data_IF_852931145369
#
_entry.id   IF_852931145369
#
_cell.length_a   1.000
_cell.length_b   1.000
_cell.length_c   1.000
_cell.angle_alpha   90.00
_cell.angle_beta   90.00
_cell.angle_gamma   90.00
#
_symmetry.space_group_name_H-M   'P 1'
#
loop_
_entity.id
_entity.type
_entity.pdbx_description
1 polymer ?
#
# COMPACT_ATOMS: atom_id res chain seq x y z
N UNK A 1 18.44 -4.41 30.03
CA UNK A 1 18.37 -4.14 28.46
C UNK A 1 17.60 -3.93 27.71
N UNK A 2 16.52 -5.41 28.02
CA UNK A 2 15.63 -5.79 27.26
C UNK A 2 14.13 -4.63 27.42
N UNK A 3 14.03 -3.74 28.32
CA UNK A 3 12.49 -3.47 29.07
C UNK A 3 13.34 -2.39 28.80
N UNK A 4 14.08 -1.19 28.18
CA UNK A 4 13.90 -0.07 27.86
C UNK A 4 13.61 -0.05 26.56
N UNK A 5 13.91 -1.09 25.54
CA UNK A 5 13.36 -1.02 23.99
C UNK A 5 12.15 -1.11 23.47
N UNK A 6 11.51 -2.19 24.97
CA UNK A 6 10.06 -2.27 24.70
C UNK A 6 9.27 -0.97 24.98
N UNK A 7 9.84 -0.18 26.08
CA UNK A 7 8.84 1.42 26.16
C UNK A 7 9.53 2.08 25.41
N UNK A 8 10.13 2.39 24.76
CA UNK A 8 10.66 2.86 23.32
C UNK A 8 9.90 2.84 22.71
N UNK A 9 9.64 1.60 21.87
CA UNK A 9 8.67 0.97 21.31
C UNK A 9 6.78 1.67 21.49
N UNK A 10 6.74 1.89 22.96
CA UNK A 10 5.34 1.82 23.22
C UNK A 10 5.51 3.84 23.04
N UNK A 11 6.53 4.14 23.11
CA UNK A 11 6.15 6.02 23.07
C UNK A 11 6.29 6.45 21.84
N UNK A 12 6.50 5.93 20.46
CA UNK A 12 6.47 6.04 19.15
C UNK A 12 4.85 6.36 18.63
N UNK A 13 4.21 5.53 19.59
CA UNK A 13 2.67 5.17 18.55
C UNK A 13 1.85 6.37 19.80
N UNK A 14 2.07 7.25 19.96
CA UNK A 14 1.29 8.45 21.01
C UNK A 14 0.78 9.79 19.78
N UNK A 15 1.42 9.40 18.99
CA UNK A 15 0.62 10.64 17.78
C UNK A 15 -0.70 9.79 17.17
N UNK A 16 -1.23 10.89 16.30
CA UNK A 16 -2.26 10.98 15.84
C UNK A 16 -1.96 9.74 14.79
N UNK A 17 -3.09 9.28 14.11
CA UNK A 17 -2.97 8.04 13.97
C UNK A 17 -2.71 8.29 12.08
N UNK A 18 -1.55 7.50 11.47
CA UNK A 18 -0.63 7.46 10.78
C UNK A 18 -1.37 6.55 9.82
N UNK A 19 -1.11 7.08 8.52
CA UNK A 19 -1.65 6.01 7.08
C UNK A 19 -0.10 5.43 5.99
N UNK A 20 0.08 4.15 6.43
CA UNK A 20 1.63 3.72 5.47
C UNK A 20 0.85 3.21 4.76
N UNK A 21 1.40 3.70 3.72
CA UNK A 21 0.42 2.88 1.92
C UNK A 21 1.67 1.65 1.21
N UNK A 22 1.12 0.28 1.59
CA UNK A 22 1.99 -0.16 0.44
C UNK A 22 1.69 -0.30 -1.22
N UNK A 23 2.97 0.22 -1.73
CA UNK A 23 2.10 0.32 -3.11
C UNK A 23 3.69 -0.98 -3.97
N UNK A 24 3.03 -0.45 -4.96
CA UNK A 24 4.17 -1.14 -6.38
C UNK A 24 3.44 -2.41 -7.33
N UNK A 25 4.05 -2.98 -8.38
CA UNK A 25 3.80 -3.60 -9.17
C UNK A 25 3.01 -4.85 -8.27
N UNK A 26 2.49 -5.55 -9.48
CA UNK A 26 1.67 -7.04 -9.06
C UNK A 26 2.69 -7.80 -8.94
N UNK A 27 2.81 -9.05 -7.83
CA UNK A 27 3.81 -10.07 -7.31
C UNK A 27 4.99 -9.58 -6.68
N UNK A 28 4.92 -8.65 -6.01
CA UNK A 28 5.77 -8.00 -4.83
C UNK A 28 5.62 -8.34 -3.85
N UNK A 29 4.70 -9.26 -3.27
CA UNK A 29 4.37 -9.28 -1.98
C UNK A 29 3.60 -8.02 -0.89
N UNK A 30 2.85 -7.23 -1.64
CA UNK A 30 2.22 -6.04 -0.59
C UNK A 30 1.28 -6.51 0.23
N UNK A 31 0.56 -7.50 -0.27
CA UNK A 31 -0.54 -7.87 0.72
C UNK A 31 0.18 -8.88 1.71
N UNK A 32 1.14 -9.55 1.38
CA UNK A 32 2.13 -10.63 2.46
C UNK A 32 2.35 -9.33 4.02
N UNK A 33 3.20 -7.91 3.03
CA UNK A 33 3.98 -7.29 3.98
C UNK A 33 2.99 -5.91 4.95
N UNK A 34 1.83 -6.52 4.37
CA UNK A 34 0.37 -5.67 5.02
C UNK A 34 0.00 -6.68 6.28
N UNK A 35 -0.01 -7.81 6.24
CA UNK A 35 -0.28 -8.52 6.89
C UNK A 35 1.02 -8.82 8.37
N UNK A 36 1.96 -8.76 7.60
CA UNK A 36 3.23 -8.95 8.64
C UNK A 36 3.51 -7.29 9.31
N UNK A 37 2.82 -6.48 8.80
CA UNK A 37 3.53 -5.18 9.53
C UNK A 37 2.34 -5.03 10.81
N UNK A 38 0.81 -5.24 10.43
CA UNK A 38 -0.32 -5.22 11.37
C UNK A 38 0.22 -6.75 12.46
N UNK A 39 0.43 -7.55 12.01
CA UNK A 39 0.52 -8.28 13.12
C UNK A 39 2.07 -7.85 13.77
N UNK A 40 3.30 -7.46 13.33
CA UNK A 40 4.09 -6.94 13.90
C UNK A 40 4.02 -5.73 14.88
N UNK A 41 3.53 -5.13 14.60
CA UNK A 41 2.93 -3.59 15.29
C UNK A 41 1.51 -4.13 16.34
N UNK A 42 0.95 -5.04 15.97
CA UNK A 42 -0.61 -5.11 16.70
C UNK A 42 -1.44 -4.12 16.14
N UNK A 43 -1.82 -3.50 14.85
CA UNK A 43 -2.39 -2.72 13.98
C UNK A 43 -3.08 -3.57 12.89
N UNK A 44 -4.46 -2.52 12.57
CA UNK A 44 -4.95 -3.19 11.66
C UNK A 44 -4.41 -2.64 10.17
N UNK A 45 -4.64 -3.33 9.07
CA UNK A 45 -4.56 -3.11 7.48
C UNK A 45 -5.93 -3.16 6.95
N UNK A 46 -5.65 -2.26 5.76
CA UNK A 46 -6.95 -2.06 4.62
C UNK A 46 -6.42 -2.90 3.85
N UNK A 47 -6.83 -4.49 3.51
CA UNK A 47 -6.62 -4.86 2.22
C UNK A 47 -7.41 -4.39 0.76
N UNK A 48 -6.69 -4.63 0.12
CA UNK A 48 -7.24 -4.46 -1.50
C UNK A 48 -8.38 -4.97 -2.27
N UNK A 49 -9.17 -3.68 -2.42
CA UNK A 49 -10.39 -4.41 -2.64
C UNK A 49 -11.13 -5.13 -3.93
N UNK A 50 -9.73 -4.20 -5.40
CA UNK A 50 -9.91 -5.16 -6.60
C UNK A 50 -10.12 -6.40 -6.56
N UNK A 51 -9.20 -7.32 -5.30
CA UNK A 51 -9.18 -8.58 -5.14
C UNK A 51 -10.50 -9.08 -5.14
N UNK A 52 -11.22 -8.48 -4.26
CA UNK A 52 -12.71 -8.82 -3.55
C UNK A 52 -13.75 -8.64 -5.03
N UNK A 53 -13.55 -7.42 -5.10
CA UNK A 53 -14.44 -6.84 -6.73
C UNK A 53 -14.53 -8.18 -7.57
N UNK A 54 -12.74 -8.31 -8.16
CA UNK A 54 -12.60 -9.40 -9.25
C UNK A 54 -12.74 -10.56 -8.86
N UNK A 55 -13.04 -11.40 -7.85
CA UNK A 55 -13.86 -12.32 -7.29
C UNK A 55 -15.61 -12.33 -7.76
N UNK A 56 -16.06 -11.38 -6.95
CA UNK A 56 -17.01 -11.04 -7.00
C UNK A 56 -17.93 -11.31 -8.27
N UNK A 57 -17.32 -10.35 -9.46
CA UNK A 57 -17.60 -10.32 -10.72
C UNK A 57 -16.87 -10.52 -11.95
N UNK A 58 -15.83 -11.07 -11.55
CA UNK A 58 -15.15 -12.13 -12.58
C UNK A 58 -14.14 -11.47 -12.92
N UNK A 59 -12.97 -12.19 -13.57
CA UNK A 59 -11.50 -11.09 -14.27
C UNK A 59 -11.78 -10.45 -15.31
N UNK A 60 -12.65 -9.99 -16.23
CA UNK A 60 -12.76 -9.47 -17.02
C UNK A 60 -13.61 -7.83 -16.49
N UNK A 61 -12.54 -7.17 -16.59
CA UNK A 61 -12.79 -5.54 -16.39
C UNK A 61 -12.87 -4.54 -17.35
N UNK A 62 -13.56 -3.66 -17.23
CA UNK A 62 -13.36 -2.30 -18.21
C UNK A 62 -13.34 -0.82 -17.19
N UNK A 63 -13.32 0.13 -18.63
CA UNK A 63 -12.68 1.18 -17.65
C UNK A 63 -13.41 1.90 -16.66
N UNK A 64 -14.93 1.40 -16.65
CA UNK A 64 -15.89 2.56 -15.49
C UNK A 64 -16.20 1.17 -14.23
N UNK A 65 -15.60 0.14 -14.27
CA UNK A 65 -15.26 -1.35 -13.62
C UNK A 65 -14.01 -0.52 -12.38
N UNK A 66 -12.91 0.24 -13.34
CA UNK A 66 -12.04 0.58 -12.30
C UNK A 66 -12.44 1.90 -11.39
N UNK A 67 -13.18 2.58 -11.96
CA UNK A 67 -14.28 3.64 -11.11
C UNK A 67 -14.48 3.14 -9.89
N UNK A 68 -15.44 1.61 -10.14
CA UNK A 68 -15.70 1.23 -9.09
C UNK A 68 -15.23 0.28 -8.17
N UNK A 69 -13.69 0.08 -8.47
CA UNK A 69 -13.22 -0.38 -7.62
C UNK A 69 -12.23 0.43 -6.65
N UNK A 70 -11.95 1.88 -7.39
CA UNK A 70 -11.25 3.13 -6.82
C UNK A 70 -12.05 3.37 -5.45
N UNK A 71 -13.83 3.41 -5.99
CA UNK A 71 -14.78 3.77 -5.08
C UNK A 71 -14.56 2.89 -3.50
N UNK A 72 -14.87 1.33 -4.07
CA UNK A 72 -14.96 0.41 -2.90
C UNK A 72 -13.77 0.67 -2.26
N UNK A 73 -12.39 0.82 -2.40
CA UNK A 73 -10.97 0.85 -1.81
C UNK A 73 -10.87 1.98 -0.90
N UNK A 74 -11.65 3.16 -1.57
CA UNK A 74 -11.95 4.27 -0.50
C UNK A 74 -12.99 3.97 0.14
N UNK A 75 -13.97 3.45 0.71
CA UNK A 75 -14.64 3.69 1.36
C UNK A 75 -14.25 2.06 2.42
N UNK A 76 -13.49 1.28 1.92
CA UNK A 76 -12.56 0.35 2.74
C UNK A 76 -12.11 0.94 3.69
N UNK A 77 -11.10 1.63 2.74
CA UNK A 77 -10.03 2.48 3.72
C UNK A 77 -10.73 3.01 4.90
N UNK A 78 -11.88 3.84 4.79
CA UNK A 78 -12.33 4.61 6.10
C UNK A 78 -12.94 3.45 6.94
N UNK A 79 -13.70 2.21 6.65
CA UNK A 79 -14.18 1.99 7.42
C UNK A 79 -12.89 1.05 8.45
N UNK A 80 -11.81 0.84 7.71
CA UNK A 80 -10.49 0.29 8.46
C UNK A 80 -10.13 1.59 9.61
N UNK A 81 -10.14 3.12 8.62
CA UNK A 81 -9.72 3.52 9.52
C UNK A 81 -10.66 3.86 10.86
N UNK A 82 -11.55 3.88 10.57
CA UNK A 82 -12.82 4.36 12.02
C UNK A 82 -12.77 2.82 13.06
N UNK A 83 -12.53 1.87 12.46
CA UNK A 83 -12.44 0.45 13.34
C UNK A 83 -10.77 0.83 14.06
N UNK A 84 -9.93 1.42 13.18
CA UNK A 84 -8.39 1.78 14.12
C UNK A 84 -8.58 2.74 14.97
N UNK A 85 -9.30 3.61 14.82
CA UNK A 85 -9.89 4.62 15.89
C UNK A 85 -10.26 4.47 16.86
N UNK A 86 -11.72 3.62 16.92
CA UNK A 86 -11.98 3.15 18.08
C UNK A 86 -11.66 2.35 18.55
N UNK A 87 -10.74 1.48 18.04
CA UNK A 87 -9.38 0.50 18.83
C UNK A 87 -8.14 1.07 19.61
N UNK A 88 -8.28 2.63 19.80
CA UNK A 88 -7.25 3.16 19.68
C UNK A 88 -6.01 2.50 18.99
N UNK A 89 -6.10 2.47 17.75
CA UNK A 89 -5.00 1.64 16.47
C UNK A 89 -3.98 3.45 16.44
N UNK A 90 -2.97 3.44 16.72
CA UNK A 90 -2.29 5.01 16.27
C UNK A 90 -2.19 4.97 14.59
N UNK A 91 -2.25 3.66 13.92
CA UNK A 91 -1.70 3.45 12.85
C UNK A 91 -2.44 2.70 11.63
N UNK A 92 -2.94 3.10 10.55
CA UNK A 92 -3.21 1.97 9.54
C UNK A 92 -2.65 1.59 8.34
N UNK A 93 -2.12 0.52 7.95
CA UNK A 93 -1.62 0.13 6.80
C UNK A 93 -2.33 0.16 5.43
N UNK A 94 -2.41 0.16 4.77
CA UNK A 94 -3.01 0.11 3.65
C UNK A 94 -2.20 -0.23 1.99
N UNK A 95 -3.20 -1.22 1.67
CA UNK A 95 -2.24 -2.29 0.87
C UNK A 95 -3.25 -1.55 -0.52
N UNK A 96 -2.80 -0.36 -1.44
CA UNK A 96 -3.24 -0.07 -2.41
C UNK A 96 -3.84 1.49 -2.23
N UNK A 97 -3.75 2.38 -2.91
CA UNK A 97 -3.60 3.28 -2.98
C UNK A 97 -4.15 4.11 -4.26
N UNK A 98 -5.01 5.28 -4.69
CA UNK A 98 -5.67 6.20 -5.51
C UNK A 98 -4.16 6.02 -6.68
N UNK A 99 -2.50 6.17 -6.01
CA UNK A 99 -1.84 6.41 -7.07
C UNK A 99 -1.65 4.80 -7.47
N UNK A 100 -2.05 3.63 -7.20
CA UNK A 100 -2.32 2.40 -8.07
C UNK A 100 -3.31 2.33 -9.24
N UNK A 101 -4.15 2.71 -8.47
CA UNK A 101 -6.07 2.97 -9.50
C UNK A 101 -5.13 4.32 -10.14
N UNK A 102 -4.70 4.94 -10.31
CA UNK A 102 -4.26 6.05 -11.34
C UNK A 102 -3.44 5.16 -12.56
N UNK A 103 -2.44 4.49 -11.63
CA UNK A 103 -1.63 3.69 -12.70
C UNK A 103 -2.02 2.56 -13.73
N UNK A 104 -3.30 1.83 -12.89
CA UNK A 104 -3.63 0.94 -13.53
C UNK A 104 -4.68 1.35 -14.48
N UNK A 105 -5.63 2.60 -14.50
CA UNK A 105 -6.40 3.39 -15.04
C UNK A 105 -6.00 3.56 -16.30
N UNK A 106 -4.20 4.26 -16.04
CA UNK A 106 -3.63 4.83 -17.39
C UNK A 106 -2.62 3.47 -18.79
N UNK A 107 -2.58 2.85 -17.93
CA UNK A 107 -1.25 1.80 -18.32
C UNK A 107 -2.39 1.01 -18.96
N UNK A 108 -3.67 0.47 -18.56
CA UNK A 108 -4.71 -0.15 -19.35
C UNK A 108 -5.62 0.20 -20.78
N UNK A 109 -5.97 1.78 -20.19
CA UNK A 109 -6.62 2.43 -21.01
C UNK A 109 -6.07 3.93 -21.25
N UNK A 110 -5.03 4.31 -20.80
CA UNK A 110 -4.18 5.20 -20.97
C UNK A 110 -5.23 6.45 -20.80
N UNK A 111 -5.92 6.57 -19.68
CA UNK A 111 -6.89 7.68 -18.90
C UNK A 111 -7.01 7.03 -17.55
N UNK A 112 -7.26 8.38 -16.90
CA UNK A 112 -7.44 8.63 -15.57
C UNK A 112 -8.79 8.82 -15.25
N UNK A 113 -9.55 8.57 -14.37
CA UNK A 113 -10.76 9.27 -14.00
C UNK A 113 -10.59 10.24 -12.99
N UNK A 114 -11.13 11.64 -13.22
CA UNK A 114 -10.93 12.37 -12.61
C UNK A 114 -11.44 12.58 -11.35
N UNK A 115 -12.00 11.48 -11.00
CA UNK A 115 -12.41 11.36 -8.93
C UNK A 115 -10.94 10.63 -8.78
N UNK A 116 -10.54 9.55 -9.11
CA UNK A 116 -9.46 8.92 -8.62
C UNK A 116 -8.00 10.43 -8.35
N UNK A 117 -8.02 11.07 -9.44
CA UNK A 117 -6.84 12.29 -9.25
C UNK A 117 -7.64 13.37 -8.32
N UNK A 118 -8.62 13.62 -8.30
CA UNK A 118 -9.42 14.03 -7.54
C UNK A 118 -9.20 13.91 -5.63
N UNK A 119 -9.12 12.16 -5.35
CA UNK A 119 -8.72 11.69 -4.19
C UNK A 119 -7.24 11.69 -3.78
N UNK A 120 -6.49 11.44 -5.02
CA UNK A 120 -4.91 11.41 -4.70
C UNK A 120 -4.22 12.80 -3.99
N UNK A 121 -5.07 13.88 -4.16
CA UNK A 121 -5.22 15.63 -3.91
C UNK A 121 -5.94 15.35 -2.76
N UNK A 122 -6.84 15.09 -2.38
CA UNK A 122 -7.81 15.13 -1.39
C UNK A 122 -7.04 14.45 0.37
N UNK A 123 -6.85 12.99 0.06
CA UNK A 123 -5.91 12.11 0.77
C UNK A 123 -5.08 12.28 1.16
N UNK A 124 -4.60 12.10 2.27
CA UNK A 124 -3.11 12.50 3.53
C UNK A 124 -2.70 10.82 3.63
N UNK A 125 -1.44 11.18 3.62
CA UNK A 125 -1.03 9.69 3.81
C UNK A 125 0.23 10.04 4.32
N UNK A 126 1.33 9.63 5.35
CA UNK A 126 2.38 10.06 6.76
C UNK A 126 3.25 9.16 5.61
N UNK A 127 3.60 7.81 4.90
CA UNK A 127 4.35 7.04 4.32
C UNK A 127 4.19 6.27 3.01
N UNK A 128 4.87 6.11 2.26
CA UNK A 128 4.95 5.42 1.22
C UNK A 128 5.90 4.18 1.20
N UNK A 129 5.44 2.60 0.91
CA UNK A 129 6.43 2.01 0.89
C UNK A 129 6.08 1.18 -0.28
N UNK A 130 7.31 1.72 -0.98
CA UNK A 130 7.26 1.07 -2.56
C UNK A 130 8.02 -0.24 -2.62
N UNK A 131 7.29 -1.59 -2.78
CA UNK A 131 7.82 -2.96 -2.62
C UNK A 131 8.48 -2.82 -4.05
N UNK A 132 9.80 -3.39 -3.86
CA UNK A 132 10.14 -4.10 -5.28
C UNK A 132 10.05 -4.86 -5.77
N UNK A 133 10.56 -4.89 -7.11
CA UNK A 133 10.30 -6.36 -7.98
C UNK A 133 11.90 -7.71 -7.99
N UNK A 134 12.23 -7.65 -6.77
CA UNK A 134 13.46 -8.68 -6.51
C UNK A 134 12.67 -10.15 -6.14
N UNK A 135 11.14 -10.10 -6.01
CA UNK A 135 10.28 -11.41 -5.92
C UNK A 135 9.99 -11.75 -6.78
N UNK A 136 10.22 -13.58 -7.28
CA UNK A 136 9.74 -14.47 -8.33
C UNK A 136 8.69 -13.96 -8.36
N UNK A 137 7.66 -14.09 -9.71
CA UNK A 137 6.77 -13.50 -9.91
C UNK A 137 6.01 -14.73 -9.63
N UNK A 138 4.84 -15.18 -9.00
CA UNK A 138 3.78 -16.25 -8.73
C UNK A 138 2.71 -16.11 -9.57
N UNK A 139 2.14 -17.22 -10.05
CA UNK A 139 1.06 -17.37 -10.85
C UNK A 139 0.07 -17.30 -9.89
N UNK A 140 -0.93 -16.35 -10.42
CA UNK A 140 -2.66 -15.85 -9.46
C UNK A 140 -3.49 -15.70 -10.80
N UNK A 141 -4.43 -16.18 -10.20
CA UNK A 141 -5.64 -15.47 -11.38
C UNK A 141 -5.89 -14.34 -11.70
N UNK A 142 -5.43 -13.59 -10.98
CA UNK A 142 -5.47 -12.24 -11.12
C UNK A 142 -4.19 -11.06 -11.28
N UNK A 143 -3.43 -11.96 -11.62
CA UNK A 143 -1.95 -11.30 -12.23
C UNK A 143 -2.04 -11.26 -13.48
N UNK A 144 -1.74 -10.24 -14.06
CA UNK A 144 -1.69 -9.63 -15.76
C UNK A 144 -0.26 -10.05 -16.50
N UNK A 145 0.51 -9.26 -15.76
CA UNK A 145 1.87 -9.15 -15.75
C UNK A 145 2.99 -10.65 -15.58
N UNK A 146 3.15 -11.10 -16.09
CA UNK A 146 4.60 -12.55 -15.72
C UNK A 146 5.64 -12.26 -16.01
N UNK A 147 5.54 -11.13 -17.29
CA UNK A 147 7.00 -10.56 -17.93
C UNK A 147 7.62 -9.58 -16.29
N UNK A 148 9.06 -10.12 -17.00
CA UNK A 148 10.05 -8.90 -16.12
C UNK A 148 9.93 -7.37 -16.70
N UNK A 149 9.62 -7.33 -17.90
CA UNK A 149 9.37 -5.90 -18.51
C UNK A 149 8.21 -4.90 -18.58
N UNK A 150 7.62 -5.62 -18.23
CA UNK A 150 5.86 -4.61 -17.84
C UNK A 150 6.19 -4.58 -16.04
N UNK A 151 6.47 -5.22 -15.77
CA UNK A 151 6.97 -5.21 -13.97
C UNK A 151 7.98 -4.31 -13.94
N UNK A 152 8.94 -3.89 -14.50
CA UNK A 152 10.02 -3.09 -14.38
C UNK A 152 9.38 -1.59 -14.66
N UNK A 153 8.62 -1.72 -16.02
CA UNK A 153 7.99 -0.51 -16.30
C UNK A 153 7.01 0.04 -15.18
N UNK A 154 6.22 -0.74 -15.23
CA UNK A 154 5.30 -0.15 -13.50
C UNK A 154 6.08 0.38 -12.35
N UNK A 155 6.83 -0.69 -11.54
CA UNK A 155 7.57 -0.21 -11.14
C UNK A 155 8.54 1.65 -10.94
N UNK A 156 9.01 1.62 -12.39
CA UNK A 156 9.43 3.16 -12.39
C UNK A 156 8.38 4.41 -12.14
N UNK A 157 7.26 4.22 -12.87
CA UNK A 157 5.72 4.57 -12.95
C UNK A 157 6.13 5.29 -11.38
N UNK A 158 5.73 4.28 -10.74
CA UNK A 158 5.68 4.03 -9.29
C UNK A 158 6.70 4.84 -8.29
N UNK A 159 7.95 4.55 -8.74
CA UNK A 159 8.83 5.52 -8.43
C UNK A 159 9.16 7.00 -8.69
N UNK A 160 8.87 7.47 -9.64
CA UNK A 160 8.90 8.49 -10.22
C UNK A 160 7.25 9.06 -9.78
N UNK A 161 6.45 8.69 -9.54
CA UNK A 161 4.84 8.90 -8.58
C UNK A 161 5.57 9.56 -7.33
N UNK A 162 6.01 8.64 -6.84
CA UNK A 162 6.61 8.81 -5.42
C UNK A 162 7.57 10.04 -5.55
N UNK A 163 8.72 10.13 -6.26
CA UNK A 163 9.36 11.29 -6.28
C UNK A 163 9.15 12.57 -6.55
N UNK A 164 8.27 12.59 -7.42
CA UNK A 164 7.15 14.08 -7.45
C UNK A 164 6.31 14.31 -6.31
N UNK A 165 6.09 13.99 -5.39
CA UNK A 165 5.31 14.29 -4.86
C UNK A 165 6.15 13.97 -3.15
N UNK A 166 5.15 15.46 -1.99
CA UNK A 166 6.19 15.41 -0.64
C UNK A 166 5.87 14.90 0.32
N UNK A 167 4.98 13.25 0.01
CA UNK A 167 4.99 12.44 1.44
C UNK A 167 6.26 11.67 1.56
N UNK A 168 6.87 11.65 2.77
CA UNK A 168 8.20 10.33 2.31
C UNK A 168 7.68 8.94 2.17
N UNK A 169 8.78 8.62 1.66
CA UNK A 169 8.89 7.03 1.24
C UNK A 169 10.10 6.35 0.93
N UNK A 170 9.71 5.18 0.55
CA UNK A 170 11.07 3.95 0.58
C UNK A 170 10.78 2.71 0.03
N UNK A 171 11.92 2.40 -0.32
CA UNK A 171 11.83 0.98 -1.26
C UNK A 171 11.82 -0.23 -0.40
N UNK A 172 10.81 -0.83 -0.30
CA UNK A 172 11.23 -2.14 0.77
C UNK A 172 11.46 -3.27 -0.60
N UNK A 173 12.93 -3.72 0.08
CA UNK A 173 13.61 -4.82 -1.44
C UNK A 173 13.58 -6.22 -0.05
N UNK A 174 14.45 -7.37 -0.48
CA UNK A 174 14.27 -8.43 0.34
C UNK A 174 13.39 -9.57 -0.07
N UNK A 175 13.33 -10.69 0.34
CA UNK A 175 13.02 -11.87 0.79
C UNK A 175 12.20 -12.16 2.15
N UNK A 176 10.92 -12.62 2.06
CA UNK A 176 10.21 -13.38 3.65
C UNK A 176 10.60 -12.35 4.60
N UNK A 177 10.80 -12.77 5.60
CA UNK A 177 11.69 -11.67 6.79
C UNK A 177 12.60 -10.57 6.62
N UNK A 178 13.30 -10.50 5.68
CA UNK A 178 13.99 -9.54 5.35
C UNK A 178 13.58 -7.98 4.82
N UNK A 179 12.67 -8.80 3.86
CA UNK A 179 11.30 -7.95 3.62
C UNK A 179 10.93 -6.95 4.61
N UNK A 180 10.40 -7.90 5.32
CA UNK A 180 9.31 -6.93 6.73
C UNK A 180 10.32 -5.78 7.72
N UNK A 181 11.53 -7.33 7.75
CA UNK A 181 12.61 -6.24 8.84
C UNK A 181 12.80 -4.68 7.86
N UNK A 182 13.08 -4.69 6.22
CA UNK A 182 13.44 -3.41 5.97
C UNK A 182 12.24 -2.31 6.12
N UNK A 183 11.24 -3.13 5.44
CA UNK A 183 9.68 -1.87 6.16
C UNK A 183 9.73 -1.61 7.38
N UNK A 184 9.85 -2.16 8.17
CA UNK A 184 9.80 -2.00 9.61
C UNK A 184 11.39 -0.96 9.94
N UNK A 185 12.28 -0.93 9.90
CA UNK A 185 13.57 -0.15 9.67
C UNK A 185 13.18 1.18 9.20
N UNK A 186 12.15 1.66 7.57
CA UNK A 186 11.77 2.73 7.05
C UNK A 186 10.72 3.39 7.98
N UNK A 187 9.76 2.55 8.87
CA UNK A 187 8.97 3.40 9.29
C UNK A 187 9.45 3.49 10.84
N UNK A 188 10.63 3.08 11.45
CA UNK A 188 10.82 3.30 12.53
C UNK A 188 11.92 4.56 12.14
N UNK A 189 12.68 4.95 11.05
CA UNK A 189 13.28 5.92 10.67
C UNK A 189 12.70 7.25 10.62
N UNK A 190 11.14 6.79 9.57
CA UNK A 190 10.47 8.17 9.60
C UNK A 190 9.71 8.34 10.69
N UNK A 191 9.03 7.50 12.04
CA UNK A 191 9.08 8.06 13.06
C UNK A 191 9.44 8.96 14.08
N UNK A 192 11.24 8.41 14.15
CA UNK A 192 12.22 9.23 14.77
C UNK A 192 12.37 10.83 14.39
N UNK A 193 12.02 10.67 13.21
CA UNK A 193 12.32 12.28 12.16
C UNK A 193 10.96 12.98 12.35
N UNK A 194 9.59 12.36 13.19
CA UNK A 194 9.04 13.28 13.58
C UNK A 194 8.86 13.98 14.83
#
# INVERSE_FOLDING_TARGET
MKNLKVAHRFKLFKMAIQKIVILGPESTGKSTLCEALAKHYHIYYCPEYARQFLTENGLKYNYEDLLTIAKGQLTLEDEWFQKSTENKKNTLVVDTDMYVMKVWCEYVFQNAHTYILEQINQRKYDLYLLCDIDLTWTEDEMREYPDAKPRAELFSIYKDLLINQNTPWGIVSGIGADRTKKAIQIIEQHLNDL
#
